data_IF_243930968299
#
_entry.id   IF_243930968299
#
_cell.length_a   1.000
_cell.length_b   1.000
_cell.length_c   1.000
_cell.angle_alpha   90.00
_cell.angle_beta   90.00
_cell.angle_gamma   90.00
#
_symmetry.space_group_name_H-M   'P 1'
#
loop_
_entity.id
_entity.type
_entity.pdbx_description
1 polymer ?
#
# COMPACT_ATOMS: atom_id res chain seq x y z
N UNK A 1 -33.13 -41.46 6.08
CA UNK A 1 -33.46 -40.72 6.69
C UNK A 1 -32.17 -40.67 7.65
N UNK A 2 -31.13 -39.46 7.39
CA UNK A 2 -29.90 -39.33 7.83
C UNK A 2 -30.07 -38.09 8.82
N UNK A 3 -29.68 -38.89 10.20
CA UNK A 3 -29.32 -37.84 11.35
C UNK A 3 -28.43 -36.75 11.21
N UNK A 4 -28.46 -35.54 11.29
CA UNK A 4 -27.17 -34.58 11.44
C UNK A 4 -28.01 -33.85 12.96
N UNK A 5 -27.01 -34.29 13.63
CA UNK A 5 -26.45 -33.30 15.07
C UNK A 5 -25.78 -33.82 15.83
N UNK A 6 -24.63 -33.00 16.35
CA UNK A 6 -25.10 -31.69 16.60
C UNK A 6 -23.09 -31.32 17.14
N UNK A 7 -22.98 -30.17 16.65
CA UNK A 7 -21.05 -29.56 16.57
C UNK A 7 -21.03 -29.33 17.63
N UNK A 8 -19.92 -30.24 18.25
CA UNK A 8 -19.26 -29.64 19.21
C UNK A 8 -19.06 -28.57 19.50
N UNK A 9 -19.30 -27.89 20.93
CA UNK A 9 -19.34 -26.39 21.25
C UNK A 9 -18.08 -25.89 21.91
N UNK A 10 -16.90 -25.26 20.78
CA UNK A 10 -15.30 -24.84 21.35
C UNK A 10 -15.83 -23.69 22.05
N UNK A 11 -16.23 -23.37 23.04
CA UNK A 11 -15.87 -22.64 24.48
C UNK A 11 -14.21 -22.38 24.52
N UNK A 12 -14.07 -20.97 23.53
CA UNK A 12 -12.54 -20.91 23.64
C UNK A 12 -12.53 -20.15 25.11
N UNK A 13 -11.96 -20.55 25.83
CA UNK A 13 -11.87 -19.79 27.28
C UNK A 13 -11.02 -18.39 27.14
N UNK A 14 -10.89 -17.26 27.19
CA UNK A 14 -10.54 -16.20 26.85
C UNK A 14 -8.99 -16.22 28.11
N UNK A 15 -8.59 -17.57 28.19
CA UNK A 15 -7.00 -17.62 29.08
C UNK A 15 -6.18 -18.69 28.06
N UNK A 16 -6.74 -18.70 27.22
CA UNK A 16 -5.52 -19.43 26.25
C UNK A 16 -4.99 -18.55 25.00
N UNK A 17 -5.29 -17.57 24.65
CA UNK A 17 -4.84 -16.29 24.18
C UNK A 17 -3.66 -15.54 24.67
N UNK A 18 -3.87 -15.39 25.75
CA UNK A 18 -2.62 -14.80 26.75
C UNK A 18 -1.34 -15.34 26.75
N UNK A 19 -1.04 -16.80 26.45
CA UNK A 19 0.60 -16.91 26.54
C UNK A 19 1.16 -17.24 25.08
N UNK A 20 0.11 -17.25 24.11
CA UNK A 20 1.40 -16.79 22.75
C UNK A 20 1.64 -15.88 22.62
N UNK A 21 1.09 -15.09 23.52
CA UNK A 21 1.65 -13.23 22.52
C UNK A 21 3.08 -12.93 23.70
N UNK A 22 3.47 -13.56 24.69
CA UNK A 22 4.69 -13.40 25.04
C UNK A 22 6.09 -13.81 24.84
N UNK A 23 5.61 -14.79 23.97
CA UNK A 23 6.89 -15.26 22.86
C UNK A 23 7.12 -15.07 21.95
N UNK A 24 6.73 -14.10 21.21
CA UNK A 24 6.58 -13.39 20.07
C UNK A 24 7.63 -11.98 20.23
N UNK A 25 7.76 -11.63 22.08
CA UNK A 25 8.43 -9.97 22.06
C UNK A 25 10.02 -10.30 22.05
N UNK A 26 10.76 -11.64 22.20
CA UNK A 26 11.59 -11.97 22.55
C UNK A 26 12.73 -12.31 21.23
N UNK A 27 12.02 -12.83 20.26
CA UNK A 27 12.66 -12.07 18.93
C UNK A 27 13.61 -11.48 18.34
N UNK A 28 12.39 -10.32 18.37
CA UNK A 28 13.20 -8.76 17.85
C UNK A 28 14.08 -8.73 18.48
N UNK A 29 14.04 -8.44 19.76
CA UNK A 29 15.21 -7.77 20.69
C UNK A 29 16.47 -8.33 20.23
N UNK A 30 16.90 -9.84 19.59
CA UNK A 30 18.02 -10.38 19.56
C UNK A 30 18.55 -9.47 18.45
N UNK A 31 17.48 -8.31 17.26
CA UNK A 31 17.69 -8.38 15.64
C UNK A 31 18.54 -6.87 16.44
N UNK A 32 17.79 -6.27 17.33
CA UNK A 32 18.04 -4.82 17.64
C UNK A 32 19.55 -4.69 17.97
N UNK A 33 20.21 -6.05 18.67
CA UNK A 33 21.52 -5.86 19.38
C UNK A 33 22.48 -5.79 18.25
N UNK A 34 22.79 -6.05 17.08
CA UNK A 34 23.72 -6.42 16.05
C UNK A 34 24.00 -4.78 15.59
N UNK A 35 23.42 -3.77 16.30
CA UNK A 35 23.89 -2.15 15.30
C UNK A 35 24.23 -1.48 16.18
N UNK A 36 24.75 -2.06 17.26
CA UNK A 36 25.37 -0.39 18.49
C UNK A 36 26.84 -0.91 18.76
N UNK A 37 27.38 -1.84 18.88
CA UNK A 37 28.99 -2.27 19.00
C UNK A 37 29.74 -1.61 18.08
N UNK A 38 29.63 -0.52 17.42
CA UNK A 38 30.85 0.20 17.03
C UNK A 38 30.99 1.41 17.11
N UNK A 39 30.51 1.80 18.41
CA UNK A 39 31.23 3.54 19.06
C UNK A 39 32.60 2.57 19.81
N UNK A 40 33.71 2.34 19.37
CA UNK A 40 34.94 2.02 19.16
C UNK A 40 35.51 3.89 19.69
N UNK A 41 35.66 4.39 21.04
CA UNK A 41 36.53 5.38 20.78
C UNK A 41 38.13 4.46 20.71
N UNK A 42 38.66 4.60 19.83
CA UNK A 42 40.25 3.79 19.67
C UNK A 42 40.99 4.59 18.37
N UNK A 43 41.99 5.50 19.43
CA UNK A 43 43.03 6.06 18.40
C UNK A 43 43.93 5.11 17.93
N UNK A 44 43.81 4.84 16.18
CA UNK A 44 44.60 4.03 15.57
C UNK A 44 44.15 4.66 14.46
N UNK A 45 45.42 5.13 13.91
CA UNK A 45 45.59 5.11 12.63
C UNK A 45 46.14 4.00 11.87
N UNK A 46 45.14 3.91 10.92
CA UNK A 46 45.21 2.86 10.45
C UNK A 46 44.61 2.81 8.74
N UNK A 47 44.80 1.94 7.77
CA UNK A 47 44.55 2.26 6.28
C UNK A 47 42.93 2.58 6.00
N UNK A 48 42.66 3.23 5.21
CA UNK A 48 41.02 3.82 5.11
C UNK A 48 40.75 2.60 3.75
N UNK A 49 40.05 1.12 4.24
CA UNK A 49 39.27 0.55 3.68
C UNK A 49 38.07 1.09 3.44
N UNK A 50 38.09 1.64 1.63
CA UNK A 50 37.53 1.59 0.63
C UNK A 50 35.92 0.95 1.12
N UNK A 51 34.40 1.58 1.98
CA UNK A 51 33.55 0.94 2.01
C UNK A 51 33.07 0.52 0.27
N UNK A 52 32.52 -0.60 0.57
CA UNK A 52 31.74 -0.94 -0.98
C UNK A 52 30.45 0.08 -0.91
N UNK A 53 30.32 0.87 -2.54
CA UNK A 53 29.32 1.78 -2.57
C UNK A 53 27.87 1.04 -2.69
N UNK A 54 26.95 1.00 -1.43
CA UNK A 54 25.47 0.66 -1.16
C UNK A 54 25.09 0.80 -3.18
N UNK A 55 24.70 -0.50 -3.04
CA UNK A 55 23.91 -1.13 -4.51
C UNK A 55 22.66 0.22 -4.76
N UNK A 56 22.70 1.28 -5.50
CA UNK A 56 21.92 2.23 -6.25
C UNK A 56 21.09 1.52 -6.62
N UNK A 57 19.27 1.29 -6.13
CA UNK A 57 18.92 0.21 -6.72
C UNK A 57 17.72 1.43 -7.81
N UNK A 58 18.50 0.96 -9.08
CA UNK A 58 17.98 2.02 -10.22
C UNK A 58 16.73 1.44 -10.98
N UNK A 59 16.00 2.31 -10.21
CA UNK A 59 13.91 2.34 -10.68
C UNK A 59 14.29 2.94 -11.87
N UNK A 60 13.29 2.26 -12.45
CA UNK A 60 13.54 2.48 -14.01
C UNK A 60 12.50 2.72 -14.19
N UNK A 61 12.58 4.49 -14.80
CA UNK A 61 10.70 4.87 -15.29
C UNK A 61 10.63 3.92 -15.99
N UNK A 62 9.08 3.75 -15.84
CA UNK A 62 8.21 3.40 -16.92
C UNK A 62 7.90 3.90 -18.18
N UNK A 63 7.25 3.89 -19.47
CA UNK A 63 7.57 4.52 -20.57
C UNK A 63 6.21 4.74 -20.33
N UNK A 64 5.75 5.53 -21.29
CA UNK A 64 4.79 6.51 -21.35
C UNK A 64 3.46 5.71 -21.63
N UNK A 65 3.89 4.54 -22.39
CA UNK A 65 2.90 4.17 -22.72
C UNK A 65 2.29 2.87 -21.88
N UNK A 66 3.29 2.55 -21.12
CA UNK A 66 3.30 1.44 -19.73
C UNK A 66 2.50 2.28 -18.54
N UNK A 67 2.00 3.82 -18.79
CA UNK A 67 1.46 4.78 -17.83
C UNK A 67 0.62 4.60 -18.48
N UNK A 68 -0.07 4.93 -19.81
CA UNK A 68 -1.31 4.54 -20.38
C UNK A 68 -2.27 3.40 -19.94
N UNK A 69 -1.64 2.24 -20.09
CA UNK A 69 -1.90 1.12 -20.25
C UNK A 69 -2.82 0.95 -18.38
N UNK A 70 -1.91 1.32 -17.53
CA UNK A 70 -1.90 1.63 -16.37
C UNK A 70 -3.07 2.32 -16.17
N UNK A 71 -3.39 3.70 -16.54
CA UNK A 71 -4.49 4.49 -16.54
C UNK A 71 -5.62 3.71 -16.74
N UNK A 72 -5.92 3.31 -17.99
CA UNK A 72 -6.68 1.83 -18.61
C UNK A 72 -7.09 1.38 -17.54
N UNK A 73 -6.01 0.65 -17.27
CA UNK A 73 -6.85 -0.46 -15.92
C UNK A 73 -7.53 -0.22 -14.44
N UNK A 74 -6.73 1.29 -14.20
CA UNK A 74 -7.19 1.99 -13.01
C UNK A 74 -8.94 2.08 -13.13
N UNK A 75 -8.65 2.96 -14.64
CA UNK A 75 -10.19 3.40 -15.43
C UNK A 75 -11.39 2.55 -14.89
N UNK A 76 -11.32 1.04 -15.42
CA UNK A 76 -12.07 0.44 -15.69
C UNK A 76 -12.33 -0.77 -14.34
N UNK A 77 -11.16 -0.61 -13.64
CA UNK A 77 -11.37 -1.33 -11.96
C UNK A 77 -12.30 -0.52 -11.24
N UNK A 78 -12.06 1.15 -11.59
CA UNK A 78 -12.98 1.93 -10.93
C UNK A 78 -14.62 2.47 -11.31
N UNK A 79 -14.43 2.14 -12.73
CA UNK A 79 -15.94 1.83 -13.55
C UNK A 79 -16.58 0.53 -12.60
N UNK A 80 -15.80 -0.64 -12.51
CA UNK A 80 -16.56 -1.65 -12.18
C UNK A 80 -17.17 -1.62 -10.51
N UNK A 81 -16.45 -1.16 -9.73
CA UNK A 81 -16.27 -0.71 -8.04
C UNK A 81 -17.42 0.28 -7.77
N UNK A 82 -17.36 1.37 -8.81
CA UNK A 82 -18.13 2.67 -8.45
C UNK A 82 -19.56 2.54 -8.58
N UNK A 83 -19.76 1.56 -10.35
CA UNK A 83 -21.13 1.35 -10.86
C UNK A 83 -21.61 2.90 -11.25
N UNK A 84 -20.92 3.66 -11.78
CA UNK A 84 -21.86 5.07 -12.52
C UNK A 84 -21.47 5.74 -11.16
N UNK A 85 -21.37 5.62 -10.27
CA UNK A 85 -21.53 6.95 -9.22
C UNK A 85 -20.76 8.37 -9.45
N UNK A 86 -19.49 8.10 -10.40
CA UNK A 86 -18.79 8.99 -10.89
C UNK A 86 -19.25 9.39 -12.04
N UNK A 87 -20.05 10.63 -12.77
CA UNK A 87 -19.92 11.02 -13.81
C UNK A 87 -18.86 11.08 -14.61
N UNK A 88 -19.04 10.73 -16.18
CA UNK A 88 -17.81 11.54 -17.02
C UNK A 88 -16.00 11.36 -16.37
N UNK A 89 -16.01 10.18 -15.54
CA UNK A 89 -15.05 9.96 -14.78
C UNK A 89 -13.89 8.98 -16.03
N UNK A 90 -12.93 9.40 -15.51
CA UNK A 90 -11.66 9.75 -16.62
C UNK A 90 -10.69 9.66 -15.56
N UNK A 91 -9.50 8.58 -16.10
CA UNK A 91 -8.03 8.72 -15.69
C UNK A 91 -7.20 8.85 -16.94
N UNK A 92 -6.67 10.06 -16.27
CA UNK A 92 -4.89 10.60 -17.40
C UNK A 92 -3.89 10.78 -16.95
N UNK A 93 -3.01 10.49 -17.78
CA UNK A 93 -1.81 10.71 -17.64
C UNK A 93 -0.76 12.03 -18.05
N UNK A 94 -1.11 12.70 -16.84
CA UNK A 94 -0.21 14.17 -17.45
C UNK A 94 1.24 14.06 -16.69
N UNK A 95 2.09 15.08 -17.18
CA UNK A 95 3.40 15.10 -16.92
C UNK A 95 4.24 13.67 -16.06
N UNK A 96 3.57 12.35 -16.18
CA UNK A 96 3.73 11.41 -15.55
C UNK A 96 3.19 11.44 -14.32
N UNK A 97 2.28 11.88 -14.39
CA UNK A 97 0.89 11.98 -12.75
C UNK A 97 -0.09 11.51 -13.30
N UNK A 98 -0.82 10.49 -12.66
CA UNK A 98 -2.28 10.07 -12.81
C UNK A 98 -3.03 10.66 -12.75
N UNK A 99 -4.37 11.48 -12.99
CA UNK A 99 -4.64 12.49 -12.71
C UNK A 99 -6.29 11.59 -12.89
N UNK A 100 -7.45 11.96 -12.10
CA UNK A 100 -8.40 11.27 -11.45
C UNK A 100 -9.50 12.15 -11.76
N UNK A 101 -10.46 11.92 -12.97
CA UNK A 101 -11.61 13.55 -13.11
C UNK A 101 -12.68 12.83 -13.27
N UNK A 102 -13.35 13.77 -12.86
CA UNK A 102 -15.23 13.54 -12.97
C UNK A 102 -16.06 14.21 -12.40
N UNK A 103 -17.53 13.92 -11.88
CA UNK A 103 -18.02 14.67 -11.09
C UNK A 103 -18.80 13.82 -10.18
N UNK A 104 -18.53 13.82 -9.00
CA UNK A 104 -19.59 12.82 -8.04
C UNK A 104 -21.04 13.86 -7.04
N UNK A 105 -21.67 13.24 -6.34
CA UNK A 105 -22.57 13.78 -5.79
C UNK A 105 -21.94 13.39 -4.69
N UNK A 106 -21.19 12.92 -4.05
CA UNK A 106 -20.73 13.23 -2.68
C UNK A 106 -19.09 12.54 -2.33
N UNK A 107 -18.37 13.50 -1.37
CA UNK A 107 -17.33 13.27 -0.98
C UNK A 107 -16.77 12.00 -0.59
N UNK A 108 -17.60 11.14 -0.11
CA UNK A 108 -17.46 10.29 0.09
C UNK A 108 -17.22 9.02 -1.18
N UNK A 109 -17.89 9.00 -2.03
CA UNK A 109 -17.43 8.71 -3.31
C UNK A 109 -15.99 9.00 -3.89
N UNK A 110 -16.38 10.37 -3.71
CA UNK A 110 -14.06 11.32 -4.31
C UNK A 110 -13.41 10.10 -3.23
N UNK A 111 -13.75 10.14 -2.15
CA UNK A 111 -12.71 9.36 -1.41
C UNK A 111 -12.47 7.93 -1.64
N UNK A 112 -13.71 7.05 -2.01
CA UNK A 112 -13.65 6.11 -2.44
C UNK A 112 -12.74 5.27 -3.89
N UNK A 113 -12.84 6.40 -4.50
CA UNK A 113 -12.28 6.30 -5.85
C UNK A 113 -11.01 6.41 -5.65
N UNK A 114 -10.47 8.18 -4.83
CA UNK A 114 -8.87 7.81 -4.59
C UNK A 114 -8.39 6.69 -4.18
N UNK A 115 -8.75 5.84 -2.71
CA UNK A 115 -8.53 5.13 -2.50
C UNK A 115 -7.92 3.55 -3.49
N UNK A 116 -9.31 3.45 -3.93
CA UNK A 116 -8.82 2.39 -5.14
C UNK A 116 -8.05 2.73 -5.94
N UNK A 117 -7.82 3.82 -6.39
CA UNK A 117 -6.72 4.20 -7.81
C UNK A 117 -5.39 4.10 -6.88
N UNK A 118 -5.48 4.62 -5.92
CA UNK A 118 -3.85 4.62 -5.01
C UNK A 118 -3.59 3.03 -4.68
N UNK A 119 -4.79 2.12 -4.21
CA UNK A 119 -4.46 1.06 -4.52
C UNK A 119 -3.54 0.42 -5.68
N UNK A 120 -4.49 0.52 -6.38
CA UNK A 120 -3.82 0.00 -8.27
C UNK A 120 -2.67 0.47 -8.01
N UNK A 121 -2.16 1.33 -8.01
CA UNK A 121 -0.80 2.01 -7.89
C UNK A 121 0.38 1.75 -7.15
N UNK A 122 -0.11 1.99 -6.67
CA UNK A 122 1.05 0.72 -5.05
C UNK A 122 1.87 -0.55 -5.38
N UNK A 123 0.81 -1.26 -5.93
CA UNK A 123 1.00 -2.74 -6.16
C UNK A 123 2.07 -2.31 -7.16
N UNK A 124 2.60 -1.45 -7.99
CA UNK A 124 3.17 -1.05 -9.57
C UNK A 124 4.20 0.11 -8.96
N UNK A 125 4.15 0.55 -8.07
CA UNK A 125 5.33 1.95 -7.64
C UNK A 125 5.32 2.38 -8.05
N UNK A 126 4.10 3.16 -9.05
CA UNK A 126 3.85 4.48 -9.84
C UNK A 126 3.74 5.49 -9.35
N UNK A 127 3.91 6.73 -9.97
CA UNK A 127 4.36 7.62 -10.09
C UNK A 127 3.11 8.54 -8.87
N UNK A 128 2.83 9.74 -9.27
CA UNK A 128 1.87 10.82 -8.14
C UNK A 128 0.40 10.67 -8.67
N UNK A 129 -0.36 10.41 -7.61
CA UNK A 129 -1.78 10.13 -8.02
C UNK A 129 -2.88 11.69 -7.54
N UNK A 130 -3.66 12.38 -8.56
CA UNK A 130 -3.77 13.45 -8.52
C UNK A 130 -5.55 13.42 -8.35
N UNK A 131 -6.27 13.65 -7.54
CA UNK A 131 -7.75 13.37 -7.41
C UNK A 131 -8.75 14.79 -8.10
N UNK A 132 -8.47 14.93 -9.26
CA UNK A 132 -9.21 16.29 -9.50
C UNK A 132 -11.22 16.26 -9.56
N UNK A 133 -11.37 14.94 -8.89
CA UNK A 133 -12.78 14.94 -9.32
C UNK A 133 -13.34 16.30 -8.51
N UNK A 134 -14.76 16.19 -9.38
CA UNK A 134 -15.41 17.58 -8.62
C UNK A 134 -16.69 16.82 -7.60
N UNK A 135 -17.19 17.57 -6.50
CA UNK A 135 -18.39 17.35 -5.51
C UNK A 135 -19.09 18.18 -6.08
N UNK A 136 -20.63 18.13 -7.00
CA UNK A 136 -21.92 18.57 -6.20
C UNK A 136 -23.02 18.35 -5.55
N UNK A 137 -23.20 18.65 -4.34
CA UNK A 137 -24.10 18.54 -3.52
C UNK A 137 -25.48 19.07 -4.43
N UNK A 138 -26.32 18.52 -4.76
CA UNK A 138 -27.53 18.85 -5.11
C UNK A 138 -28.23 19.30 -3.72
N UNK A 139 -28.37 20.62 -4.06
CA UNK A 139 -29.49 21.20 -2.63
C UNK A 139 -30.73 21.53 -2.77
#
# INVERSE_FOLDING_TARGET
MIQISGRGINRITGDELLTRKAAQRDAEARVAATLQTTLGDSEATGPLMKRPPSPRLTIKKPSDFQLEQVADEILRSLEAQLNGRIRDLAVAVEQGQFVLRGVSRSYHVKQIAQHLAMTAMDTRLLGRLVNDIEVHTVR
#
